data_IF_239093866083
#
_entry.id   IF_239093866083
#
_cell.length_a   1.000
_cell.length_b   1.000
_cell.length_c   1.000
_cell.angle_alpha   90.00
_cell.angle_beta   90.00
_cell.angle_gamma   90.00
#
_symmetry.space_group_name_H-M   'P 1'
#
loop_
_entity.id
_entity.type
_entity.pdbx_description
1 polymer ?
#
# COMPACT_ATOMS: atom_id res chain seq x y z
N UNK A 1 24.50 9.96 17.22
CA UNK A 1 23.39 8.99 17.32
C UNK A 1 21.93 10.15 17.37
N UNK A 2 21.65 11.14 16.09
CA UNK A 2 21.05 12.47 16.70
C UNK A 2 19.38 11.90 16.44
N UNK A 3 18.98 10.71 15.30
CA UNK A 3 17.90 11.28 15.06
C UNK A 3 16.75 10.04 15.46
N UNK A 4 17.65 9.75 16.50
CA UNK A 4 16.55 8.43 17.12
C UNK A 4 15.53 8.73 18.34
N UNK A 5 14.49 8.50 18.73
CA UNK A 5 13.21 8.55 19.61
C UNK A 5 12.64 7.48 19.93
N UNK A 6 12.50 7.09 20.98
CA UNK A 6 11.49 5.58 21.38
C UNK A 6 11.97 4.69 20.39
N UNK A 7 13.46 4.47 20.35
CA UNK A 7 13.87 3.20 18.88
C UNK A 7 13.34 3.60 17.82
N UNK A 8 12.64 4.83 17.79
CA UNK A 8 12.20 4.60 15.81
C UNK A 8 13.24 5.86 15.01
N UNK A 9 13.76 5.61 14.17
CA UNK A 9 14.36 6.65 13.16
C UNK A 9 13.55 7.91 12.71
N UNK A 10 14.02 9.09 12.72
CA UNK A 10 12.97 10.22 12.41
C UNK A 10 13.94 10.96 11.38
N UNK A 11 14.97 10.42 10.83
CA UNK A 11 15.32 11.37 9.87
C UNK A 11 14.48 11.05 8.24
N UNK A 12 13.65 10.28 8.06
CA UNK A 12 12.53 10.37 7.52
C UNK A 12 11.56 10.53 7.78
N UNK A 13 10.36 11.66 6.51
CA UNK A 13 9.31 11.56 7.40
C UNK A 13 8.57 9.94 7.75
N UNK A 14 7.27 10.32 8.58
CA UNK A 14 6.69 9.52 9.04
C UNK A 14 5.38 9.77 8.56
N UNK A 15 4.81 8.72 7.96
CA UNK A 15 2.80 8.89 7.85
C UNK A 15 2.06 9.13 8.61
N UNK A 16 1.20 10.29 8.54
CA UNK A 16 0.19 10.12 9.48
C UNK A 16 -0.46 9.21 10.34
N UNK A 17 -0.44 9.43 11.62
CA UNK A 17 -0.89 8.19 12.23
C UNK A 17 -0.08 7.51 12.78
N UNK A 18 0.95 7.41 11.83
CA UNK A 18 1.87 5.56 11.92
C UNK A 18 2.94 6.17 13.41
N UNK A 19 3.08 7.18 13.60
CA UNK A 19 4.35 7.82 14.60
C UNK A 19 3.74 7.17 15.76
N UNK A 20 2.42 7.35 16.36
CA UNK A 20 1.50 6.24 17.08
C UNK A 20 1.53 5.01 17.60
N UNK A 21 1.86 4.56 16.73
CA UNK A 21 1.59 3.42 16.28
C UNK A 21 2.75 2.56 16.31
N UNK A 22 3.87 3.17 15.55
CA UNK A 22 5.38 2.69 16.08
C UNK A 22 5.78 3.19 17.57
N UNK A 23 5.48 3.94 18.13
CA UNK A 23 5.87 4.27 19.46
C UNK A 23 4.98 3.02 20.61
N UNK A 24 4.23 3.22 20.38
CA UNK A 24 3.29 2.31 21.05
C UNK A 24 4.14 0.43 21.18
N UNK A 25 4.33 0.30 19.67
CA UNK A 25 5.59 -1.33 19.18
C UNK A 25 6.61 -0.93 19.60
N UNK A 26 7.50 0.40 20.02
CA UNK A 26 8.55 0.56 20.08
C UNK A 26 8.44 -0.16 22.45
N UNK A 27 7.81 -0.19 22.78
CA UNK A 27 7.17 -0.58 24.23
C UNK A 27 7.78 -1.90 24.64
N UNK A 28 7.61 -2.71 23.65
CA UNK A 28 7.81 -3.76 23.30
C UNK A 28 9.54 -4.68 23.63
N UNK A 29 9.72 -5.06 24.67
CA UNK A 29 11.41 -5.73 25.22
C UNK A 29 12.16 -6.23 23.84
N UNK A 30 10.86 -6.81 22.96
CA UNK A 30 11.69 -7.80 22.29
C UNK A 30 12.14 -6.54 20.80
N UNK A 31 11.65 -5.54 20.78
CA UNK A 31 12.07 -4.05 19.61
C UNK A 31 13.37 -3.94 20.07
N UNK A 32 14.17 -4.10 19.06
CA UNK A 32 15.37 -3.09 18.88
C UNK A 32 15.55 -1.86 18.65
N UNK A 33 15.24 -1.62 16.82
CA UNK A 33 14.70 -1.08 16.46
C UNK A 33 13.92 -0.48 15.34
N UNK A 34 13.20 0.98 15.17
CA UNK A 34 12.40 0.63 13.94
C UNK A 34 12.85 1.69 13.01
N UNK A 35 12.57 1.75 11.88
CA UNK A 35 13.56 1.66 10.45
C UNK A 35 12.22 2.19 9.64
N UNK A 36 11.56 3.18 9.53
CA UNK A 36 10.67 3.84 8.56
C UNK A 36 10.92 4.13 7.53
N UNK A 37 10.67 3.24 6.26
CA UNK A 37 11.47 3.75 5.03
C UNK A 37 10.78 4.43 4.15
N UNK A 38 10.62 4.71 2.91
CA UNK A 38 10.11 5.67 1.83
C UNK A 38 8.52 5.38 1.76
N UNK A 39 8.06 6.59 1.97
CA UNK A 39 6.26 6.87 2.03
C UNK A 39 6.44 7.15 0.20
N UNK A 40 4.88 5.90 -0.37
CA UNK A 40 4.69 5.89 -1.37
C UNK A 40 3.13 6.69 -1.11
N UNK A 41 2.55 7.10 -2.23
CA UNK A 41 1.38 7.70 -2.35
C UNK A 41 0.26 6.12 -2.60
N UNK A 42 -0.92 6.11 -1.99
CA UNK A 42 -1.80 5.27 -2.22
C UNK A 42 -3.15 5.79 -2.07
N UNK A 43 -4.11 5.23 -3.22
CA UNK A 43 -5.82 5.63 -3.35
C UNK A 43 -6.50 4.94 -2.42
N UNK A 44 -6.16 4.01 -1.47
CA UNK A 44 -6.70 3.44 -0.64
C UNK A 44 -7.29 4.35 1.04
N UNK A 45 -8.23 4.18 1.29
CA UNK A 45 -8.55 4.96 2.93
C UNK A 45 -8.59 3.75 3.92
N UNK A 46 -7.98 2.60 3.57
CA UNK A 46 -7.67 1.72 4.32
C UNK A 46 -6.37 2.72 5.72
N UNK A 47 -6.69 2.28 6.90
CA UNK A 47 -5.66 2.31 7.83
C UNK A 47 -5.09 1.71 8.95
N UNK A 48 -3.76 1.77 9.70
CA UNK A 48 -3.16 0.77 9.97
C UNK A 48 -2.08 0.07 10.09
N UNK A 49 -1.54 -0.87 10.90
CA UNK A 49 -0.58 -1.91 10.33
C UNK A 49 -0.93 -3.30 10.14
N UNK A 50 0.00 -3.04 8.97
CA UNK A 50 0.04 -4.88 8.34
C UNK A 50 1.44 -5.46 8.24
N UNK A 51 1.28 -6.64 8.87
CA UNK A 51 2.67 -7.58 9.04
C UNK A 51 2.84 -8.07 7.67
N UNK A 52 4.17 -7.63 6.94
CA UNK A 52 4.02 -8.36 5.33
C UNK A 52 5.04 -9.72 5.68
N UNK A 53 6.02 -9.71 6.07
CA UNK A 53 6.95 -10.84 6.00
C UNK A 53 8.11 -10.99 7.07
N UNK A 54 8.49 -11.87 7.74
CA UNK A 54 9.93 -12.04 8.78
C UNK A 54 11.24 -11.36 7.79
N UNK A 55 12.29 -11.22 8.25
CA UNK A 55 13.56 -11.00 7.74
C UNK A 55 14.68 -11.52 8.66
N UNK A 56 16.06 -11.61 7.90
CA UNK A 56 16.91 -12.52 8.70
C UNK A 56 17.41 -11.72 10.32
N UNK A 57 17.03 -10.23 10.74
CA UNK A 57 17.30 -9.69 11.35
C UNK A 57 15.70 -8.99 12.17
N UNK A 58 14.78 -9.31 11.89
CA UNK A 58 13.72 -9.02 12.34
C UNK A 58 12.20 -8.94 11.58
N UNK A 59 11.56 -7.94 10.86
CA UNK A 59 10.22 -8.19 10.45
C UNK A 59 10.10 -6.86 9.54
N UNK A 60 9.32 -7.23 8.45
CA UNK A 60 8.56 -6.01 7.67
C UNK A 60 7.08 -5.68 7.83
N UNK A 61 6.84 -4.04 7.82
CA UNK A 61 5.55 -3.76 8.52
C UNK A 61 5.39 -3.05 7.24
N UNK A 62 3.67 -3.00 7.08
CA UNK A 62 3.15 -1.76 5.97
C UNK A 62 2.54 -1.03 7.08
N UNK A 63 2.56 0.20 6.83
CA UNK A 63 1.64 1.37 7.43
C UNK A 63 1.11 2.03 6.51
N UNK A 64 -0.11 1.91 6.52
CA UNK A 64 -1.57 2.23 5.56
C UNK A 64 -2.25 3.59 6.61
N UNK A 65 -2.30 4.68 5.57
CA UNK A 65 -2.88 5.72 6.07
C UNK A 65 -3.73 6.10 4.70
N UNK A 66 -4.35 7.57 5.35
CA UNK A 66 -5.87 7.76 4.04
C UNK A 66 -4.95 8.31 3.31
N UNK A 67 -4.91 8.03 1.88
CA UNK A 67 -3.82 8.58 0.41
C UNK A 67 -2.25 8.19 0.81
N UNK A 68 -1.87 7.76 1.45
CA UNK A 68 -0.14 7.07 1.39
C UNK A 68 0.19 5.67 2.20
N UNK A 69 1.22 5.30 1.63
CA UNK A 69 1.74 3.90 2.62
C UNK A 69 3.04 4.02 2.84
N UNK A 70 3.43 3.43 4.13
CA UNK A 70 4.93 3.22 4.18
C UNK A 70 5.15 2.33 4.86
N UNK A 71 6.39 1.56 4.23
CA UNK A 71 6.99 0.61 4.75
C UNK A 71 8.00 0.73 6.26
N UNK A 72 7.70 -0.20 6.69
CA UNK A 72 8.64 0.11 7.83
C UNK A 72 9.60 -1.72 8.80
N UNK A 73 10.78 -1.24 8.68
CA UNK A 73 11.53 -2.64 9.07
C UNK A 73 11.46 -2.38 10.89
N UNK A 74 11.50 -3.06 11.70
CA UNK A 74 11.40 -3.69 12.92
C UNK A 74 12.70 -4.24 12.53
N UNK A 75 13.73 -4.11 13.90
CA UNK A 75 14.37 -5.26 14.26
C UNK A 75 14.28 -5.87 15.60
N UNK A 76 14.06 -7.17 15.31
CA UNK A 76 13.89 -7.86 16.46
C UNK A 76 13.92 -8.83 16.45
N UNK A 77 14.41 -10.19 17.87
CA UNK A 77 15.14 -11.43 17.71
C UNK A 77 13.85 -12.17 17.52
N UNK A 78 12.53 -11.53 17.81
CA UNK A 78 11.02 -12.80 17.96
C UNK A 78 10.50 -11.41 17.08
N UNK A 79 9.97 -12.01 15.85
CA UNK A 79 9.07 -11.43 15.05
C UNK A 79 7.54 -12.31 14.92
N UNK A 80 7.43 -13.28 15.23
CA UNK A 80 6.06 -13.79 16.11
C UNK A 80 5.54 -12.95 16.80
N UNK A 81 6.24 -12.19 18.05
CA UNK A 81 5.89 -11.15 18.62
C UNK A 81 4.85 -10.11 18.26
N UNK A 82 5.57 -9.33 17.18
CA UNK A 82 5.37 -8.33 16.92
C UNK A 82 3.91 -8.91 15.64
N UNK A 83 3.81 -10.04 15.25
CA UNK A 83 2.63 -10.32 14.43
C UNK A 83 1.57 -10.56 14.62
N UNK A 84 1.15 -11.17 16.18
CA UNK A 84 0.94 -11.54 17.09
C UNK A 84 0.26 -9.82 17.67
N UNK A 85 1.25 -8.94 17.43
CA UNK A 85 0.86 -7.46 18.38
C UNK A 85 0.15 -6.78 17.32
N UNK A 86 0.32 -7.44 16.26
CA UNK A 86 -0.57 -6.20 14.75
C UNK A 86 -1.80 -7.05 14.98
N UNK A 87 -1.83 -8.41 14.80
CA UNK A 87 -3.12 -9.32 14.68
C UNK A 87 -4.16 -8.78 16.12
N UNK A 88 -3.57 -8.44 16.88
CA UNK A 88 -4.43 -7.57 18.33
C UNK A 88 -4.98 -6.77 18.28
N UNK A 89 -3.86 -5.77 17.60
CA UNK A 89 -4.49 -4.25 17.65
C UNK A 89 -4.55 -3.76 16.53
N UNK A 90 -4.79 -4.51 15.30
CA UNK A 90 -5.35 -4.19 14.19
C UNK A 90 -5.69 -5.54 13.29
N UNK A 91 -7.00 -6.03 13.64
CA UNK A 91 -7.96 -7.40 13.24
C UNK A 91 -7.56 -6.84 11.76
N UNK A 92 -7.20 -7.82 10.99
CA UNK A 92 -7.49 -7.73 9.49
C UNK A 92 -9.17 -7.92 9.46
N UNK A 93 -9.60 -6.66 8.81
CA UNK A 93 -10.97 -6.73 8.77
C UNK A 93 -11.78 -8.12 7.42
N UNK A 94 -12.45 -8.79 8.38
CA UNK A 94 -12.57 -10.14 7.64
C UNK A 94 -13.02 -9.51 6.14
N UNK A 95 -12.71 -10.35 5.05
CA UNK A 95 -12.35 -9.86 3.45
C UNK A 95 -14.07 -10.48 3.31
N UNK A 96 -14.49 -9.32 3.20
CA UNK A 96 -16.34 -10.01 2.00
C UNK A 96 -15.96 -10.41 0.92
N UNK A 97 -16.09 -11.97 0.79
CA UNK A 97 -15.70 -12.37 0.15
C UNK A 97 -15.11 -13.40 0.11
N UNK A 98 -15.15 -14.50 -0.08
CA UNK A 98 -13.97 -15.56 -0.33
C UNK A 98 -13.71 -15.81 -1.51
N UNK A 99 -12.23 -16.45 -2.02
CA UNK A 99 -11.99 -17.21 -3.21
C UNK A 99 -10.42 -17.85 -2.83
N UNK A 100 -10.42 -19.24 -2.22
CA UNK A 100 -9.70 -20.23 -2.18
C UNK A 100 -8.97 -19.67 -3.37
N UNK A 101 -7.64 -20.09 -2.87
CA UNK A 101 -6.52 -19.94 -4.03
C UNK A 101 -5.19 -20.06 -3.11
N UNK A 102 -4.75 -21.40 -2.83
CA UNK A 102 -3.69 -22.23 -2.56
C UNK A 102 -3.12 -22.88 -3.47
N UNK A 103 -1.58 -22.20 -4.16
CA UNK A 103 -0.48 -23.11 -3.25
C UNK A 103 0.61 -22.14 -2.87
N UNK A 104 1.47 -22.43 -2.31
CA UNK A 104 2.97 -21.86 -2.47
C UNK A 104 3.45 -23.02 -3.61
N UNK A 105 4.65 -22.60 -3.85
CA UNK A 105 5.92 -23.34 -4.45
C UNK A 105 7.33 -22.56 -3.71
N UNK A 106 7.78 -23.58 -2.74
CA UNK A 106 8.93 -23.08 -2.25
C UNK A 106 9.84 -23.42 -2.89
N UNK A 107 10.72 -22.66 -3.35
CA UNK A 107 12.48 -23.09 -3.30
C UNK A 107 12.94 -24.25 -2.30
N UNK A 108 13.59 -25.20 -3.02
CA UNK A 108 14.48 -26.15 -2.68
C UNK A 108 15.55 -26.80 -3.49
N UNK A 109 16.90 -26.55 -2.84
CA UNK A 109 18.31 -27.22 -3.70
C UNK A 109 18.36 -28.36 -3.39
N UNK A 110 19.13 -29.19 -3.92
CA UNK A 110 20.16 -30.38 -4.09
C UNK A 110 20.73 -31.01 -2.79
N UNK A 111 20.01 -32.71 -2.94
CA UNK A 111 20.54 -34.06 -2.57
C UNK A 111 20.41 -34.96 -2.85
N UNK A 112 21.11 -35.84 -3.02
CA UNK A 112 22.75 -37.03 -3.48
C UNK A 112 22.55 -38.21 -3.77
N UNK A 113 23.24 -38.67 -4.63
CA UNK A 113 23.70 -40.03 -5.00
C UNK A 113 22.67 -40.88 -5.47
N UNK A 114 22.96 -42.08 -6.04
CA UNK A 114 23.85 -42.50 -7.02
C UNK A 114 23.20 -43.81 -7.59
N UNK A 115 24.46 -43.56 -8.65
CA UNK A 115 24.04 -45.85 -9.56
C UNK A 115 23.29 -45.55 -10.33
N UNK A 116 23.02 -46.38 -11.50
CA UNK A 116 24.04 -47.04 -12.72
C UNK A 116 23.48 -47.17 -14.07
N UNK A 117 24.56 -46.90 -14.91
CA UNK A 117 24.23 -47.75 -16.41
C UNK A 117 23.09 -47.68 -17.33
N UNK A 118 23.13 -47.63 -18.69
CA UNK A 118 24.30 -47.79 -19.60
C UNK A 118 23.52 -47.46 -21.14
N UNK A 119 24.19 -46.42 -22.13
CA UNK A 119 25.34 -47.29 -22.82
C UNK A 119 25.71 -45.85 -23.84
N UNK A 120 27.06 -46.13 -24.47
CA UNK A 120 27.43 -45.15 -25.56
C UNK A 120 26.94 -45.28 -26.63
N UNK A 121 27.63 -44.34 -28.07
CA UNK A 121 29.20 -43.79 -28.29
C UNK A 121 28.44 -42.16 -29.22
N UNK A 122 29.78 -42.05 -28.77
CA UNK A 122 30.53 -40.60 -29.46
C UNK A 122 30.82 -40.62 -30.88
N UNK A 123 31.02 -40.25 -32.12
CA UNK A 123 31.41 -39.08 -31.49
C UNK A 123 31.68 -37.56 -32.83
N UNK A 124 32.02 -36.65 -32.57
CA UNK A 124 32.83 -35.61 -33.56
C UNK A 124 31.56 -34.70 -34.27
N UNK A 125 31.90 -33.21 -35.00
CA UNK A 125 33.13 -32.07 -35.17
C UNK A 125 32.51 -31.28 -35.42
N UNK A 126 33.82 -30.19 -35.15
CA UNK A 126 33.37 -29.02 -35.69
C UNK A 126 32.45 -27.87 -35.35
N UNK A 127 32.38 -26.41 -35.80
CA UNK A 127 33.38 -25.20 -36.34
C UNK A 127 33.00 -24.42 -37.42
N UNK A 128 33.25 -23.55 -37.43
CA UNK A 128 32.87 -22.23 -38.25
C UNK A 128 31.17 -21.15 -37.62
N UNK A 129 31.19 -19.83 -37.17
CA UNK A 129 31.86 -18.66 -38.02
C UNK A 129 31.22 -18.14 -39.61
N UNK A 130 30.44 -16.80 -39.20
CA UNK A 130 30.42 -15.91 -39.46
C UNK A 130 29.33 -14.71 -38.67
N UNK A 131 29.30 -13.96 -38.55
CA UNK A 131 29.80 -12.41 -39.16
C UNK A 131 28.52 -12.16 -39.89
N UNK A 132 27.64 -11.00 -40.29
CA UNK A 132 27.51 -10.04 -40.91
C UNK A 132 26.29 -8.88 -40.28
N UNK A 133 26.85 -7.85 -40.34
CA UNK A 133 25.61 -6.76 -39.96
C UNK A 133 24.67 -5.94 -40.89
N UNK A 134 24.13 -4.84 -41.08
CA UNK A 134 23.06 -4.72 -40.74
C UNK A 134 21.79 -4.40 -41.76
N UNK A 135 20.75 -4.59 -42.33
CA UNK A 135 19.70 -3.85 -43.43
C UNK A 135 19.08 -2.60 -43.39
N UNK A 136 19.00 -1.89 -43.25
CA UNK A 136 18.37 -0.36 -43.76
C UNK A 136 17.34 -0.91 -44.64
N UNK A 137 16.01 -0.18 -44.24
CA UNK A 137 14.94 0.36 -44.91
C UNK A 137 13.89 0.96 -44.63
N UNK A 138 13.18 1.77 -45.21
CA UNK A 138 11.92 2.80 -44.07
C UNK A 138 10.66 2.90 -44.25
N UNK A 139 10.08 2.90 -43.24
CA UNK A 139 8.71 3.27 -43.22
C UNK A 139 7.97 4.49 -43.57
N UNK A 140 7.15 4.96 -44.48
CA UNK A 140 6.86 6.21 -45.20
C UNK A 140 5.89 6.93 -44.40
N UNK A 141 5.57 8.59 -44.21
CA UNK A 141 5.14 8.82 -43.82
C UNK A 141 3.06 8.95 -44.76
N UNK A 142 2.20 8.95 -43.68
CA UNK A 142 0.70 9.35 -44.17
C UNK A 142 0.05 10.08 -43.13
N UNK A 143 -0.41 11.19 -43.58
CA UNK A 143 -1.08 12.36 -42.85
C UNK A 143 -2.74 12.00 -43.13
N UNK A 144 -3.46 12.56 -41.87
CA UNK A 144 -4.64 13.76 -41.40
C UNK A 144 -4.75 13.33 -40.56
N UNK A 145 -5.06 14.49 -39.52
CA UNK A 145 -6.11 15.15 -39.44
C UNK A 145 -7.86 14.71 -39.41
N UNK A 146 -8.63 15.34 -38.65
CA UNK A 146 -8.80 16.20 -37.80
C UNK A 146 -9.45 16.39 -36.54
N UNK A 147 -10.08 17.10 -35.27
CA UNK A 147 -10.86 17.19 -34.14
C UNK A 147 -10.76 16.02 -32.86
N UNK A 148 -11.74 16.39 -31.64
CA UNK A 148 -11.56 17.78 -31.19
C UNK A 148 -11.32 18.52 -29.96
N UNK A 149 -11.18 19.46 -29.60
CA UNK A 149 -10.96 20.16 -28.53
C UNK A 149 -11.57 19.55 -27.29
N UNK A 150 -11.47 19.60 -26.19
CA UNK A 150 -11.68 20.53 -25.21
C UNK A 150 -10.65 20.44 -24.02
N UNK A 151 -9.80 22.12 -23.91
CA UNK A 151 -8.93 22.28 -22.99
C UNK A 151 -9.69 23.15 -22.04
N UNK A 152 -9.68 22.76 -20.79
CA UNK A 152 -9.72 24.13 -20.00
C UNK A 152 -8.64 23.90 -18.75
N UNK A 153 -8.20 24.84 -19.54
CA UNK A 153 -7.15 25.89 -19.62
C UNK A 153 -6.27 26.16 -17.94
N UNK A 154 -5.38 26.77 -17.44
CA UNK A 154 -4.43 26.69 -16.84
C UNK A 154 -4.04 27.93 -16.15
N UNK A 155 -4.86 29.05 -16.14
CA UNK A 155 -4.50 30.52 -15.50
C UNK A 155 -4.21 30.86 -14.12
N UNK A 156 -3.08 30.72 -13.71
CA UNK A 156 -3.14 31.65 -13.05
C UNK A 156 -3.02 32.73 -12.55
N UNK A 157 -3.85 33.33 -11.57
CA UNK A 157 -3.90 34.74 -11.32
C UNK A 157 -4.61 35.26 -9.94
N UNK A 158 -3.78 35.51 -9.09
CA UNK A 158 -4.32 36.35 -7.61
C UNK A 158 -5.55 35.62 -7.06
N UNK A 159 -4.80 35.83 -5.57
CA UNK A 159 -5.73 35.68 -4.57
C UNK A 159 -6.49 37.13 -3.83
N UNK A 160 -7.88 36.78 -4.13
CA UNK A 160 -9.28 37.66 -4.04
C UNK A 160 -10.10 36.71 -3.18
N UNK A 161 -10.34 37.25 -1.63
CA UNK A 161 -10.40 36.05 -0.87
C UNK A 161 -12.45 35.31 -0.86
N UNK A 162 -12.82 35.05 -2.14
CA UNK A 162 -13.72 34.32 -2.53
C UNK A 162 -13.67 32.95 -1.37
N UNK A 163 -15.25 32.76 -0.27
CA UNK A 163 -14.99 31.90 0.53
C UNK A 163 -15.36 30.54 -0.53
N UNK A 164 -15.20 29.00 0.28
CA UNK A 164 -14.75 28.08 -0.22
C UNK A 164 -16.07 27.88 -0.84
N UNK A 165 -17.30 27.67 -0.27
CA UNK A 165 -18.59 28.03 -1.00
C UNK A 165 -18.97 28.37 -1.87
N UNK A 166 -18.28 28.97 -2.82
CA UNK A 166 -18.48 29.47 -3.77
C UNK A 166 -17.92 28.71 -5.10
N UNK A 167 -16.76 27.67 -4.51
CA UNK A 167 -16.01 26.86 -5.54
C UNK A 167 -16.92 25.52 -5.35
N UNK A 168 -18.09 25.70 -5.32
CA UNK A 168 -18.85 24.07 -4.92
C UNK A 168 -19.90 23.88 -5.93
N UNK A 169 -20.43 22.89 -6.56
CA UNK A 169 -20.78 23.17 -7.45
C UNK A 169 -22.57 22.75 -7.24
N UNK A 170 -23.75 22.74 -7.50
CA UNK A 170 -24.89 23.08 -7.43
C UNK A 170 -25.39 21.47 -6.80
N UNK A 171 -25.11 20.52 -7.47
CA UNK A 171 -25.31 19.63 -7.17
C UNK A 171 -24.41 19.00 -5.20
N UNK A 172 -23.59 19.53 -5.50
CA UNK A 172 -22.63 18.86 -4.23
C UNK A 172 -23.44 20.23 -2.73
N UNK A 173 -23.56 21.47 -3.05
CA UNK A 173 -24.55 22.18 -2.23
C UNK A 173 -25.97 21.32 -1.98
N UNK A 174 -26.54 20.83 -2.68
CA UNK A 174 -27.63 20.38 -2.56
C UNK A 174 -27.82 18.95 -1.63
N UNK A 175 -26.62 18.25 -2.22
CA UNK A 175 -26.52 16.55 -1.70
C UNK A 175 -26.16 17.21 0.06
N UNK A 176 -25.26 18.19 0.00
CA UNK A 176 -24.76 18.57 1.54
C UNK A 176 -26.25 19.17 2.78
N UNK A 177 -26.78 19.92 2.33
CA UNK A 177 -28.21 20.16 2.75
C UNK A 177 -28.72 19.18 3.10
N UNK A 178 -29.00 17.71 2.07
CA UNK A 178 -30.22 16.56 2.28
C UNK A 178 -29.28 15.65 3.27
N UNK A 179 -28.31 15.71 3.13
CA UNK A 179 -27.10 14.97 4.50
C UNK A 179 -27.59 15.86 5.97
N UNK A 180 -27.39 16.86 5.88
CA UNK A 180 -28.14 17.92 7.17
C UNK A 180 -29.08 17.73 7.60
N UNK A 181 -30.40 17.68 6.38
CA UNK A 181 -31.35 17.08 7.14
C UNK A 181 -31.69 15.99 7.62
N UNK A 182 -31.22 15.10 6.66
CA UNK A 182 -31.29 13.71 7.13
C UNK A 182 -30.29 13.04 8.53
N UNK A 183 -29.60 13.69 8.64
CA UNK A 183 -29.13 13.50 10.25
C UNK A 183 -29.63 14.63 11.46
N UNK A 184 -29.97 15.77 10.99
CA UNK A 184 -31.32 16.17 11.90
C UNK A 184 -32.43 15.06 12.71
N UNK A 185 -33.19 14.82 11.61
CA UNK A 185 -34.38 13.76 11.84
C UNK A 185 -33.53 12.47 12.34
N UNK A 186 -32.11 11.91 12.10
CA UNK A 186 -31.90 10.96 12.69
C UNK A 186 -31.70 10.80 14.28
N UNK A 187 -30.99 12.29 14.69
CA UNK A 187 -30.97 12.69 15.91
C UNK A 187 -32.22 12.64 16.53
N UNK A 188 -33.20 13.48 15.85
CA UNK A 188 -35.27 13.52 16.45
C UNK A 188 -35.49 11.91 17.03
N UNK A 189 -35.27 11.01 15.86
CA UNK A 189 -35.95 9.75 16.34
C UNK A 189 -35.28 8.77 17.23
N UNK A 190 -34.13 9.14 17.37
CA UNK A 190 -32.83 8.35 18.17
C UNK A 190 -33.79 9.13 19.46
N UNK A 191 -33.93 10.86 19.57
CA UNK A 191 -34.14 11.17 21.25
C UNK A 191 -35.61 10.19 21.38
N UNK A 192 -36.60 10.05 20.55
CA UNK A 192 -38.06 9.86 20.63
C UNK A 192 -38.20 8.47 21.16
N UNK A 193 -36.91 6.91 20.58
CA UNK A 193 -36.57 5.93 21.05
C UNK A 193 -36.59 5.99 22.47
N UNK A 194 -35.30 6.44 22.63
CA UNK A 194 -34.72 6.57 24.27
C UNK A 194 -35.50 6.86 25.43
N UNK A 195 -36.70 7.81 24.75
CA UNK A 195 -37.55 8.35 25.38
C UNK A 195 -38.53 7.09 25.79
N UNK A 196 -39.26 6.94 24.85
CA UNK A 196 -40.50 5.90 24.74
C UNK A 196 -39.78 4.25 25.48
N UNK A 197 -38.45 3.67 25.65
CA UNK A 197 -38.21 2.91 26.33
C UNK A 197 -37.75 2.66 27.80
N UNK A 198 -37.73 3.89 28.02
CA UNK A 198 -37.79 4.93 29.70
C UNK A 198 -39.10 4.63 30.56
N UNK A 199 -40.33 4.30 29.63
CA UNK A 199 -41.61 4.49 30.21
C UNK A 199 -42.51 3.05 30.10
N UNK A 200 -41.34 1.94 29.73
CA UNK A 200 -42.18 0.51 29.84
C UNK A 200 -40.87 -0.19 30.99
#
# INVERSE_FOLDING_TARGET
MKYRRNKVKREHGIIQNALQWLENLSTLTEVTDIIPGVIDVNHSSERGIVYKYATQTGCKLLLKSNGSIQEAFVVTKNPECIKKWVEKKFPPNPPANESEGITQNSLRERSSEKLTSTSAPVPSNQRLISENKPATRPCRHRSKKNSSRNVTDFESRKEDGSNISDRLDRSTLKALKHLRESLHNAKIQNAKTKTKKLWQ
#
